data_IF_931579788840
#
_entry.id   IF_931579788840
#
_cell.length_a   1.000
_cell.length_b   1.000
_cell.length_c   1.000
_cell.angle_alpha   90.00
_cell.angle_beta   90.00
_cell.angle_gamma   90.00
#
_symmetry.space_group_name_H-M   'P 1'
#
loop_
_entity.id
_entity.type
_entity.pdbx_description
1 polymer ?
#
# COMPACT_ATOMS: atom_id res chain seq x y z
N UNK A 1 20.91 6.54 27.40
CA UNK A 1 19.37 5.74 27.16
C UNK A 1 18.51 6.57 26.34
N UNK A 2 18.03 5.73 25.45
CA UNK A 2 16.92 6.36 24.46
C UNK A 2 15.37 6.52 25.67
N UNK A 3 15.42 7.69 25.24
CA UNK A 3 13.81 7.64 25.70
C UNK A 3 12.38 7.41 24.68
N UNK A 4 12.20 5.87 25.89
CA UNK A 4 10.99 5.73 24.94
C UNK A 4 9.82 6.37 25.28
N UNK A 5 9.31 6.69 23.86
CA UNK A 5 7.60 7.62 24.13
C UNK A 5 6.88 6.91 24.09
N UNK A 6 5.68 6.35 24.75
CA UNK A 6 4.34 5.73 25.09
C UNK A 6 3.44 6.52 24.30
N UNK A 7 2.76 6.51 23.44
CA UNK A 7 2.00 7.11 22.68
C UNK A 7 0.43 6.57 23.54
N UNK A 8 -0.14 6.92 24.62
CA UNK A 8 -1.47 6.48 24.76
C UNK A 8 -2.73 7.36 24.73
N UNK A 9 -3.43 6.77 23.30
CA UNK A 9 -4.41 7.79 23.40
C UNK A 9 -5.89 6.92 23.64
N UNK A 10 -6.60 7.54 24.61
CA UNK A 10 -7.64 6.37 25.02
C UNK A 10 -8.92 6.52 24.16
N UNK A 11 -8.73 5.41 23.22
CA UNK A 11 -10.05 4.35 22.66
C UNK A 11 -9.98 5.00 21.34
N UNK A 12 -9.13 6.17 20.89
CA UNK A 12 -8.71 6.42 19.26
C UNK A 12 -7.30 5.97 18.98
N UNK A 13 -7.43 5.66 17.44
CA UNK A 13 -5.94 5.62 16.96
C UNK A 13 -5.11 6.83 16.89
N UNK A 14 -4.16 6.22 17.45
CA UNK A 14 -2.86 7.11 17.56
C UNK A 14 -2.47 7.97 16.71
N UNK A 15 -2.31 7.36 14.95
CA UNK A 15 -2.40 7.91 14.21
C UNK A 15 -3.44 7.20 12.81
N UNK A 16 -4.14 8.28 12.22
CA UNK A 16 -4.93 7.50 10.86
C UNK A 16 -4.39 8.28 9.73
N UNK A 17 -4.21 7.48 8.95
CA UNK A 17 -3.85 8.14 7.68
C UNK A 17 -4.40 7.33 6.45
N UNK A 18 -5.46 8.31 6.01
CA UNK A 18 -6.78 7.94 5.06
C UNK A 18 -6.58 8.94 3.80
N UNK A 19 -6.73 8.02 2.77
CA UNK A 19 -7.18 8.89 1.22
C UNK A 19 -6.22 9.48 0.54
N UNK A 20 -4.96 9.11 0.63
CA UNK A 20 -3.72 10.14 0.10
C UNK A 20 -3.69 9.31 -0.99
N UNK A 21 -3.42 10.12 -2.07
CA UNK A 21 -3.40 9.08 -3.47
C UNK A 21 -1.89 9.66 -3.81
N UNK A 22 -1.10 10.43 -3.22
CA UNK A 22 -0.13 10.19 -3.38
C UNK A 22 1.05 10.27 -2.41
N UNK A 23 0.58 9.36 -1.18
CA UNK A 23 1.54 9.00 -0.38
C UNK A 23 2.21 7.54 -0.58
N UNK A 24 3.60 7.78 -0.08
CA UNK A 24 4.38 7.28 -0.66
C UNK A 24 5.23 6.62 0.08
N UNK A 25 5.51 6.92 1.25
CA UNK A 25 7.17 6.29 2.26
C UNK A 25 6.42 7.28 3.75
N UNK A 26 6.28 6.14 4.34
CA UNK A 26 6.30 6.61 5.87
C UNK A 26 7.24 5.60 6.92
N UNK A 27 7.68 6.64 7.48
CA UNK A 27 8.80 6.24 8.01
C UNK A 27 8.43 6.62 9.72
N UNK A 28 8.82 5.38 10.06
CA UNK A 28 8.50 5.24 11.84
C UNK A 28 9.98 4.79 12.29
N UNK A 29 10.51 5.85 13.71
CA UNK A 29 11.66 5.48 14.29
C UNK A 29 11.82 4.02 15.05
N UNK A 30 13.09 3.43 15.15
CA UNK A 30 13.21 1.96 15.09
C UNK A 30 12.40 1.48 16.79
N UNK A 31 12.65 3.12 17.57
CA UNK A 31 12.60 2.91 19.27
C UNK A 31 11.27 2.80 19.37
N UNK A 32 10.19 3.00 18.39
CA UNK A 32 8.95 3.25 18.37
C UNK A 32 8.26 1.95 18.98
N UNK A 33 7.23 1.92 19.52
CA UNK A 33 6.36 0.39 20.21
C UNK A 33 5.18 0.69 20.55
N UNK A 34 4.04 -0.25 19.96
CA UNK A 34 2.99 0.39 20.09
C UNK A 34 2.63 -1.46 21.11
N UNK A 35 1.46 -0.56 22.26
CA UNK A 35 0.97 -1.40 22.68
C UNK A 35 -0.15 -2.26 22.37
N UNK A 36 -0.07 -3.97 22.48
CA UNK A 36 -1.09 -4.74 21.64
C UNK A 36 -2.18 -4.56 22.17
N UNK A 37 -2.87 -3.64 22.60
CA UNK A 37 -3.60 -3.54 23.54
C UNK A 37 -4.69 -3.23 22.70
N UNK A 38 -4.95 -1.75 21.68
CA UNK A 38 -5.47 -1.48 20.56
C UNK A 38 -5.21 -1.11 19.55
N UNK A 39 -6.37 -0.91 18.53
CA UNK A 39 -5.36 -0.73 17.28
C UNK A 39 -5.35 0.59 16.77
N UNK A 40 -3.70 1.04 17.64
CA UNK A 40 -3.06 2.83 17.41
C UNK A 40 -2.97 2.84 15.87
N UNK A 41 -3.18 2.54 14.91
CA UNK A 41 -3.25 2.99 13.33
C UNK A 41 -4.01 2.45 12.82
N UNK A 42 -4.21 3.38 11.88
CA UNK A 42 -5.44 2.78 10.77
C UNK A 42 -4.74 3.77 9.91
N UNK A 43 -4.71 2.78 8.28
CA UNK A 43 -4.13 3.43 7.22
C UNK A 43 -4.80 2.46 6.62
N UNK A 44 -5.83 3.78 5.38
CA UNK A 44 -6.68 3.07 4.66
C UNK A 44 -7.06 4.32 3.03
N UNK A 45 -7.03 3.65 2.18
CA UNK A 45 -6.93 3.92 0.88
C UNK A 45 -5.63 4.70 0.38
N UNK A 46 -4.56 4.08 0.59
CA UNK A 46 -3.20 5.13 0.45
C UNK A 46 -2.66 4.18 -0.85
N UNK A 47 -2.76 4.40 -2.11
CA UNK A 47 -2.75 3.10 -2.95
C UNK A 47 -1.26 3.37 -3.11
N UNK A 48 -0.52 4.16 -3.45
CA UNK A 48 1.17 4.39 -3.81
C UNK A 48 1.99 3.70 -2.45
N UNK A 49 1.31 3.55 -1.23
CA UNK A 49 2.50 2.68 0.04
C UNK A 49 2.82 1.29 -0.96
N UNK A 50 4.01 1.39 -0.83
CA UNK A 50 4.77 -0.03 -1.02
C UNK A 50 4.45 -1.00 -0.57
N UNK A 51 3.96 -1.94 -0.74
CA UNK A 51 4.39 -3.54 -0.12
C UNK A 51 4.84 -3.92 0.92
N UNK A 52 6.44 -3.39 1.00
CA UNK A 52 7.37 -3.54 2.27
C UNK A 52 6.70 -2.94 3.38
N UNK A 53 6.30 -1.41 2.76
CA UNK A 53 6.00 -0.48 4.05
C UNK A 53 4.96 -1.22 4.84
N UNK A 54 3.72 -1.67 3.82
CA UNK A 54 2.06 -2.15 4.39
C UNK A 54 2.94 -3.51 5.42
N UNK A 55 4.00 -4.42 4.74
CA UNK A 55 3.90 -6.11 5.84
C UNK A 55 4.83 -5.11 7.24
N UNK A 56 5.65 -3.79 6.83
CA UNK A 56 6.41 -3.06 8.16
C UNK A 56 5.30 -3.09 9.00
N UNK A 57 4.56 -2.26 8.37
CA UNK A 57 3.38 -1.57 9.73
C UNK A 57 2.57 -2.83 10.69
N UNK A 58 2.30 -3.95 9.35
CA UNK A 58 1.34 -5.16 9.96
C UNK A 58 2.36 -5.79 11.34
N UNK A 59 3.81 -6.07 11.37
CA UNK A 59 4.66 -6.49 12.26
C UNK A 59 4.45 -5.42 12.95
N UNK A 60 4.63 -4.13 13.03
CA UNK A 60 4.68 -2.84 13.68
C UNK A 60 3.90 -3.09 14.80
N UNK A 61 2.47 -3.22 14.39
CA UNK A 61 0.78 -2.79 14.82
C UNK A 61 0.16 -4.40 14.32
N UNK A 62 0.30 -5.46 15.09
CA UNK A 62 -0.52 -6.68 14.47
C UNK A 62 -1.85 -6.31 14.57
N UNK A 63 -2.59 -5.48 15.44
CA UNK A 63 -3.91 -5.24 15.60
C UNK A 63 -4.27 -4.04 15.29
N UNK A 64 -3.95 -3.43 14.34
CA UNK A 64 -3.79 -2.43 13.39
C UNK A 64 -4.81 -2.35 12.34
N UNK A 65 -5.57 -1.44 11.92
CA UNK A 65 -6.43 -1.45 10.60
C UNK A 65 -5.90 -0.70 9.46
N UNK A 66 -4.95 -1.47 8.89
CA UNK A 66 -4.33 -1.05 7.72
C UNK A 66 -4.80 -1.98 6.29
N UNK A 67 -5.36 -0.74 5.61
CA UNK A 67 -6.08 -1.65 4.15
C UNK A 67 -5.17 -0.83 3.15
N UNK A 68 -4.94 -1.79 2.65
CA UNK A 68 -4.28 -1.59 1.27
C UNK A 68 -4.41 -1.65 0.02
N UNK A 69 -4.88 -1.56 -1.10
CA UNK A 69 -6.14 -1.78 -1.87
C UNK A 69 -5.11 -2.51 -3.02
N UNK A 70 -5.76 -3.82 -2.60
CA UNK A 70 -5.38 -4.89 -3.66
C UNK A 70 -5.55 -5.05 -5.14
N UNK A 71 -4.59 -4.40 -5.09
CA UNK A 71 -4.56 -4.04 -7.24
C UNK A 71 -5.41 -5.32 -8.13
N UNK A 72 -5.95 -5.55 -8.88
CA UNK A 72 -6.20 -6.57 -9.11
C UNK A 72 -5.17 -7.89 -10.24
N UNK A 73 -4.10 -6.83 -10.57
CA UNK A 73 -3.41 -7.22 -11.42
C UNK A 73 -1.79 -7.75 -10.21
N UNK A 74 -2.01 -7.26 -8.78
CA UNK A 74 -0.85 -7.44 -7.80
C UNK A 74 -0.15 -9.19 -8.02
N UNK A 75 -0.72 -10.12 -8.42
CA UNK A 75 -0.23 -10.95 -8.27
C UNK A 75 0.25 -11.64 -10.09
N UNK A 76 0.17 -11.07 -11.02
CA UNK A 76 0.46 -10.81 -12.31
C UNK A 76 2.28 -11.31 -12.00
N UNK A 77 2.85 -12.33 -12.70
CA UNK A 77 4.71 -12.64 -12.35
C UNK A 77 4.77 -12.50 -13.89
N UNK A 78 3.99 -12.45 -14.87
CA UNK A 78 4.29 -12.53 -16.73
C UNK A 78 3.26 -11.53 -16.94
N UNK A 79 3.32 -11.28 -18.16
CA UNK A 79 2.12 -10.63 -19.06
C UNK A 79 2.93 -10.51 -20.43
N UNK A 80 1.58 -11.05 -21.76
CA UNK A 80 2.32 -11.70 -23.01
C UNK A 80 1.80 -10.46 -24.07
N UNK A 81 0.97 -9.26 -23.77
CA UNK A 81 0.59 -7.89 -24.49
C UNK A 81 0.35 -6.91 -23.64
N UNK A 82 -0.05 -6.06 -24.06
CA UNK A 82 -0.58 -5.02 -23.64
C UNK A 82 -2.06 -5.34 -23.35
N UNK A 83 -2.95 -5.38 -24.18
CA UNK A 83 -4.43 -5.86 -24.04
C UNK A 83 -4.51 -6.56 -22.33
N UNK A 84 -3.47 -8.14 -22.54
CA UNK A 84 -3.45 -8.67 -21.36
C UNK A 84 -3.76 -7.86 -20.27
N UNK A 85 -2.66 -6.64 -20.12
CA UNK A 85 -2.24 -5.77 -19.11
C UNK A 85 -3.87 -5.39 -18.96
N UNK A 86 -4.10 -4.44 -19.97
CA UNK A 86 -5.37 -3.68 -20.01
C UNK A 86 -6.75 -4.56 -19.38
N UNK A 87 -6.37 -5.90 -19.93
CA UNK A 87 -7.80 -6.30 -19.49
C UNK A 87 -7.74 -7.27 -17.77
N UNK A 88 -6.43 -7.01 -17.36
CA UNK A 88 -6.40 -7.34 -15.75
C UNK A 88 -6.58 -6.18 -14.94
N UNK A 89 -5.70 -4.78 -15.29
CA UNK A 89 -5.34 -3.82 -14.60
C UNK A 89 -6.41 -3.22 -14.57
N UNK A 90 -7.59 -3.15 -15.42
CA UNK A 90 -8.51 -1.51 -15.83
C UNK A 90 -9.09 -1.34 -14.92
N UNK A 91 -9.32 0.26 -14.56
CA UNK A 91 -9.66 0.98 -13.75
C UNK A 91 -9.04 0.79 -12.08
N UNK A 92 -7.91 -0.29 -12.18
CA UNK A 92 -6.83 -0.40 -11.08
C UNK A 92 -6.37 1.13 -10.31
N UNK A 93 -6.30 1.24 -9.34
CA UNK A 93 -5.87 2.92 -8.93
C UNK A 93 -4.62 2.91 -8.40
N UNK A 94 -3.76 1.61 -8.49
CA UNK A 94 -2.20 1.26 -8.88
C UNK A 94 -2.15 0.15 -9.66
N UNK A 95 -1.09 -0.42 -10.13
CA UNK A 95 -0.45 -1.65 -11.21
C UNK A 95 0.60 -1.59 -10.46
N UNK A 96 0.73 -2.73 -9.76
CA UNK A 96 1.48 -3.56 -8.93
C UNK A 96 2.12 -4.79 -9.98
N UNK A 97 2.95 -5.99 -9.74
CA UNK A 97 3.18 -7.13 -10.31
C UNK A 97 4.28 -7.66 -9.57
N UNK A 98 4.03 -9.29 -9.67
CA UNK A 98 5.15 -9.91 -9.04
C UNK A 98 6.58 -9.59 -9.35
N UNK A 99 7.11 -8.96 -8.86
CA UNK A 99 8.68 -9.10 -9.44
C UNK A 99 9.29 -8.07 -10.61
N UNK A 100 7.83 -7.16 -10.89
CA UNK A 100 8.13 -6.04 -11.97
C UNK A 100 7.92 -7.09 -13.64
N UNK A 101 7.10 -6.38 -14.49
CA UNK A 101 6.94 -6.92 -15.68
C UNK A 101 7.45 -6.27 -16.61
N UNK A 102 8.14 -6.65 -17.93
CA UNK A 102 8.60 -5.88 -19.11
C UNK A 102 7.32 -5.81 -20.39
N UNK A 103 6.86 -5.36 -20.69
CA UNK A 103 6.46 -4.90 -21.87
C UNK A 103 6.88 -4.34 -23.14
N UNK A 104 7.21 -4.96 -24.41
CA UNK A 104 7.79 -4.22 -25.17
C UNK A 104 7.04 -3.38 -26.41
N UNK A 105 6.27 -3.87 -26.37
CA UNK A 105 4.69 -2.85 -27.22
C UNK A 105 4.63 -1.53 -26.73
N UNK A 106 4.20 -0.94 -27.38
CA UNK A 106 3.91 0.87 -27.00
C UNK A 106 2.35 0.35 -26.81
N UNK A 107 2.30 1.83 -25.82
CA UNK A 107 0.97 1.69 -25.49
C UNK A 107 -0.12 2.53 -26.54
N UNK A 108 -1.29 2.35 -27.06
CA UNK A 108 -2.32 3.47 -27.22
C UNK A 108 -3.12 4.27 -26.71
N UNK A 109 -3.44 5.23 -26.73
CA UNK A 109 -3.87 6.15 -26.42
C UNK A 109 -4.82 5.62 -25.94
N UNK A 110 -6.23 4.76 -26.19
CA UNK A 110 -7.04 4.39 -25.82
C UNK A 110 -7.18 3.38 -24.86
N UNK A 111 -6.15 2.12 -24.89
CA UNK A 111 -5.30 1.17 -23.95
C UNK A 111 -5.12 2.21 -22.43
N UNK A 112 -4.20 3.18 -22.97
CA UNK A 112 -4.14 4.05 -21.41
C UNK A 112 -5.28 4.80 -20.44
N UNK A 113 -6.36 5.31 -21.45
CA UNK A 113 -7.25 5.57 -21.11
C UNK A 113 -8.30 4.62 -20.43
N UNK A 114 -8.28 3.51 -20.85
CA UNK A 114 -8.50 2.08 -20.23
C UNK A 114 -7.93 1.73 -18.97
N UNK A 115 -6.86 2.07 -18.90
CA UNK A 115 -6.29 1.51 -17.78
C UNK A 115 -6.27 2.34 -16.54
N UNK A 116 -6.52 3.22 -16.86
CA UNK A 116 -7.25 4.90 -15.38
C UNK A 116 -7.89 5.86 -16.39
#
# INVERSE_FOLDING_TARGET
MPAIATLTCQGQPAITIVDNTQLQTLEFPELVKFEEVESMIVVKNNPLIPPGQIAFLRNLCPLCDIQHGDSQCKEMTAVGSVEELVEMCQGAPVITTVGGVVIREQFTEPQIVKLF
#
